data_IF_218135798648
#
_entry.id   IF_218135798648
#
_cell.length_a   1.000
_cell.length_b   1.000
_cell.length_c   1.000
_cell.angle_alpha   90.00
_cell.angle_beta   90.00
_cell.angle_gamma   90.00
#
_symmetry.space_group_name_H-M   'P 1'
#
loop_
_entity.id
_entity.type
_entity.pdbx_description
1 polymer ?
#
# COMPACT_ATOMS: atom_id res chain seq x y z
N UNK A 1 -57.98 44.99 -7.89
CA UNK A 1 -57.00 44.47 -8.68
C UNK A 1 -57.23 42.56 -8.31
N UNK A 2 -58.11 41.47 -9.43
CA UNK A 2 -57.72 40.08 -8.87
C UNK A 2 -56.04 39.48 -9.27
N UNK A 3 -55.92 38.65 -8.58
CA UNK A 3 -54.27 37.81 -8.60
C UNK A 3 -54.42 36.78 -9.15
N UNK A 4 -54.43 36.40 -10.33
CA UNK A 4 -54.47 34.78 -11.16
C UNK A 4 -53.09 34.41 -11.00
N UNK A 5 -53.28 33.72 -10.06
CA UNK A 5 -52.21 32.49 -9.88
C UNK A 5 -51.75 30.87 -10.93
N UNK A 6 -50.99 31.73 -11.31
CA UNK A 6 -50.13 30.74 -12.98
C UNK A 6 -49.63 29.61 -12.69
N UNK A 7 -49.91 29.06 -11.92
CA UNK A 7 -49.17 27.69 -11.26
C UNK A 7 -49.39 26.52 -11.35
N UNK A 8 -50.28 25.97 -12.41
CA UNK A 8 -50.55 24.56 -12.76
C UNK A 8 -51.31 25.11 -14.22
N UNK A 9 -50.30 24.90 -15.14
CA UNK A 9 -50.51 23.96 -16.37
C UNK A 9 -51.19 23.06 -17.27
N UNK A 10 -52.43 23.05 -17.14
CA UNK A 10 -52.82 21.77 -17.22
C UNK A 10 -52.31 20.83 -19.08
N UNK A 11 -51.96 21.78 -19.54
CA UNK A 11 -50.84 21.01 -20.77
C UNK A 11 -49.43 20.31 -20.02
N UNK A 12 -49.14 20.71 -18.71
CA UNK A 12 -48.05 19.63 -17.84
C UNK A 12 -48.41 18.80 -17.23
N UNK A 13 -49.69 18.52 -16.85
CA UNK A 13 -50.11 17.37 -16.11
C UNK A 13 -50.15 16.38 -17.09
N UNK A 14 -49.31 15.66 -17.70
CA UNK A 14 -49.53 14.60 -18.56
C UNK A 14 -49.21 13.59 -17.06
N UNK A 15 -50.46 13.07 -17.47
CA UNK A 15 -50.83 11.97 -16.39
C UNK A 15 -50.20 10.57 -17.06
N UNK A 16 -48.78 10.13 -16.14
CA UNK A 16 -47.87 9.46 -16.27
C UNK A 16 -48.97 8.03 -15.76
N UNK A 17 -48.65 7.18 -16.80
CA UNK A 17 -49.30 5.99 -16.53
C UNK A 17 -48.33 5.26 -14.92
N UNK A 18 -49.22 5.79 -13.73
CA UNK A 18 -48.66 5.07 -13.07
C UNK A 18 -47.89 3.29 -12.76
N UNK A 19 -48.40 2.84 -13.99
CA UNK A 19 -47.25 1.98 -14.09
C UNK A 19 -46.12 1.32 -14.23
N UNK A 20 -45.62 2.76 -15.51
CA UNK A 20 -44.10 2.92 -15.80
C UNK A 20 -43.34 3.74 -14.70
N UNK A 21 -43.78 3.88 -13.43
CA UNK A 21 -43.24 4.59 -12.22
C UNK A 21 -43.05 3.13 -11.61
N UNK A 22 -43.75 2.58 -11.25
CA UNK A 22 -44.03 1.57 -10.54
C UNK A 22 -42.80 0.34 -10.76
N UNK A 23 -42.87 0.25 -12.35
CA UNK A 23 -41.58 -0.68 -13.37
C UNK A 23 -40.66 -0.50 -12.91
N UNK A 24 -40.28 1.34 -13.32
CA UNK A 24 -39.21 1.82 -12.98
C UNK A 24 -38.19 1.43 -11.77
N UNK A 25 -39.53 1.81 -10.71
CA UNK A 25 -38.77 1.52 -9.07
C UNK A 25 -39.03 0.02 -9.09
N UNK A 26 -39.54 -0.70 -8.90
CA UNK A 26 -39.63 -2.41 -8.84
C UNK A 26 -37.73 -2.66 -9.82
N UNK A 27 -37.50 -2.42 -10.72
CA UNK A 27 -36.52 -2.50 -11.29
C UNK A 27 -35.23 -2.01 -10.77
N UNK A 28 -34.84 -0.67 -9.90
CA UNK A 28 -34.29 -0.13 -9.48
C UNK A 28 -34.00 -0.80 -7.99
N UNK A 29 -35.06 -1.04 -7.26
CA UNK A 29 -35.32 -2.07 -6.02
C UNK A 29 -34.36 -3.54 -6.37
N UNK A 30 -34.78 -4.02 -7.23
CA UNK A 30 -33.97 -5.19 -8.13
C UNK A 30 -32.48 -5.25 -8.19
N UNK A 31 -32.14 -3.95 -8.45
CA UNK A 31 -30.47 -4.01 -8.91
C UNK A 31 -29.96 -3.71 -7.38
N UNK A 32 -30.18 -3.34 -6.52
CA UNK A 32 -30.22 -3.12 -5.00
C UNK A 32 -30.51 -4.25 -4.10
N UNK A 33 -30.74 -5.13 -4.42
CA UNK A 33 -31.05 -6.46 -4.25
C UNK A 33 -30.05 -7.34 -4.70
N UNK A 34 -29.44 -6.72 -6.22
CA UNK A 34 -28.46 -7.47 -6.51
C UNK A 34 -27.00 -6.85 -5.88
N UNK A 35 -27.00 -5.56 -5.98
CA UNK A 35 -25.72 -5.47 -5.13
C UNK A 35 -25.87 -5.58 -3.35
N UNK A 36 -26.98 -5.89 -3.21
CA UNK A 36 -26.76 -6.62 -1.29
C UNK A 36 -26.26 -7.93 -1.65
N UNK A 37 -26.72 -8.78 -2.45
CA UNK A 37 -26.29 -10.18 -2.90
C UNK A 37 -24.49 -10.18 -2.86
N UNK A 38 -25.04 -9.00 -3.82
CA UNK A 38 -23.18 -9.30 -4.02
C UNK A 38 -22.65 -8.89 -3.05
N UNK A 39 -22.68 -7.71 -2.22
CA UNK A 39 -22.32 -7.45 -0.95
C UNK A 39 -21.82 -8.50 0.16
N UNK A 40 -23.32 -9.33 0.26
CA UNK A 40 -22.94 -10.70 1.18
C UNK A 40 -22.03 -11.59 0.88
N UNK A 41 -21.96 -12.13 -0.90
CA UNK A 41 -21.30 -13.10 -1.05
C UNK A 41 -19.40 -12.58 -1.02
N UNK A 42 -19.53 -11.57 -1.15
CA UNK A 42 -17.62 -10.84 -1.32
C UNK A 42 -17.21 -10.93 0.79
N UNK A 43 -18.32 -10.16 1.46
CA UNK A 43 -17.73 -9.92 2.90
C UNK A 43 -18.63 -11.13 3.62
N UNK A 44 -19.33 -12.20 3.54
CA UNK A 44 -19.58 -13.28 4.30
C UNK A 44 -18.74 -14.66 3.76
N UNK A 45 -19.25 -14.74 2.64
CA UNK A 45 -18.61 -16.16 1.78
C UNK A 45 -17.47 -15.98 1.53
N UNK A 46 -16.48 -15.18 0.83
CA UNK A 46 -15.40 -15.33 0.56
C UNK A 46 -14.43 -13.95 1.15
N UNK A 47 -15.24 -13.59 2.43
CA UNK A 47 -14.33 -12.78 3.50
C UNK A 47 -12.56 -13.23 3.69
N UNK A 48 -12.53 -14.70 4.19
CA UNK A 48 -11.37 -15.10 4.31
C UNK A 48 -10.08 -15.35 3.10
N UNK A 49 -10.99 -15.43 1.65
CA UNK A 49 -10.12 -15.20 0.79
C UNK A 49 -9.53 -14.00 0.49
N UNK A 50 -10.19 -12.91 0.62
CA UNK A 50 -9.85 -11.69 0.47
C UNK A 50 -9.06 -10.80 1.31
N UNK A 51 -8.99 -11.30 2.62
CA UNK A 51 -8.34 -10.79 3.36
C UNK A 51 -7.09 -11.41 3.54
N UNK A 52 -7.06 -12.64 3.11
CA UNK A 52 -5.21 -12.80 2.82
C UNK A 52 -4.75 -12.77 1.86
N UNK A 53 -5.40 -12.08 1.04
CA UNK A 53 -4.66 -11.94 -0.21
C UNK A 53 -4.25 -10.41 -0.16
N UNK A 54 -5.05 -9.39 1.35
CA UNK A 54 -4.50 -8.19 1.47
C UNK A 54 -3.32 -8.82 2.77
N UNK A 55 -3.21 -9.75 3.24
CA UNK A 55 -2.12 -10.28 4.51
C UNK A 55 -1.08 -10.27 3.86
N UNK A 56 -1.15 -11.14 2.64
CA UNK A 56 -0.18 -11.49 1.73
C UNK A 56 0.73 -10.18 1.45
N UNK A 57 0.22 -9.09 1.11
CA UNK A 57 0.98 -8.32 0.80
C UNK A 57 0.63 -6.84 1.15
N UNK A 58 0.10 -6.93 2.60
CA UNK A 58 0.54 -5.95 3.62
C UNK A 58 1.03 -6.29 5.00
N UNK A 59 0.50 -7.19 5.32
CA UNK A 59 1.52 -7.94 6.54
C UNK A 59 2.55 -8.31 6.42
N UNK A 60 3.75 -7.43 6.93
CA UNK A 60 5.30 -7.84 6.77
C UNK A 60 5.12 -8.04 8.31
N UNK A 61 5.53 -9.35 8.74
CA UNK A 61 5.79 -9.77 10.13
C UNK A 61 7.73 -8.87 10.12
N UNK A 62 7.63 -7.77 11.08
CA UNK A 62 8.78 -7.26 11.51
C UNK A 62 8.91 -7.87 12.90
N UNK A 63 9.73 -8.83 12.96
CA UNK A 63 10.53 -9.78 14.04
C UNK A 63 11.28 -8.27 14.51
N UNK A 64 11.03 -8.11 15.73
CA UNK A 64 11.81 -7.45 17.01
C UNK A 64 12.86 -7.76 17.31
N UNK A 65 14.14 -8.32 17.13
CA UNK A 65 15.33 -8.91 17.91
C UNK A 65 15.43 -8.20 19.25
N UNK A 66 15.34 -9.28 19.86
CA UNK A 66 15.35 -8.69 21.66
C UNK A 66 17.15 -8.48 21.75
N UNK A 67 16.79 -7.37 22.35
CA UNK A 67 18.15 -6.93 22.78
C UNK A 67 19.56 -7.79 23.43
N UNK A 68 21.01 -7.89 22.42
CA UNK A 68 21.60 -8.81 23.21
C UNK A 68 21.89 -8.05 24.63
N UNK A 69 22.22 -9.05 25.58
CA UNK A 69 22.51 -8.45 27.04
C UNK A 69 23.66 -8.03 27.17
N UNK A 70 23.88 -7.07 28.28
CA UNK A 70 25.23 -6.20 28.53
C UNK A 70 25.96 -7.48 29.33
N UNK A 71 27.35 -7.72 28.69
CA UNK A 71 28.15 -8.20 29.22
C UNK A 71 28.97 -7.38 30.66
N UNK A 72 29.41 -7.53 31.86
CA UNK A 72 29.64 -6.80 33.12
C UNK A 72 30.96 -7.75 33.38
N UNK A 73 31.96 -6.58 33.96
CA UNK A 73 33.34 -7.34 34.64
C UNK A 73 32.55 -7.33 35.86
N UNK A 74 33.41 -8.17 37.07
CA UNK A 74 32.55 -8.28 38.11
C UNK A 74 32.76 -6.77 39.38
N UNK A 75 33.09 -5.44 38.69
CA UNK A 75 32.97 -4.70 39.47
C UNK A 75 31.93 -3.82 38.62
N UNK A 76 30.92 -4.34 37.69
CA UNK A 76 29.93 -3.84 36.99
C UNK A 76 29.85 -2.85 35.84
N UNK A 77 31.45 -2.51 35.52
CA UNK A 77 31.77 -2.19 34.16
C UNK A 77 31.20 -2.82 33.12
N UNK A 78 30.86 -2.22 31.91
CA UNK A 78 30.58 -2.64 30.90
C UNK A 78 31.45 -2.98 29.91
N UNK A 79 31.66 -4.49 29.26
CA UNK A 79 32.57 -4.86 28.62
C UNK A 79 32.33 -5.01 27.39
N UNK A 80 30.88 -5.61 27.09
CA UNK A 80 30.59 -5.49 26.01
C UNK A 80 29.15 -5.08 25.42
N UNK A 81 28.38 -4.31 24.82
CA UNK A 81 26.95 -3.89 24.90
C UNK A 81 26.65 -3.68 22.71
N UNK A 82 25.43 -4.04 22.91
CA UNK A 82 25.02 -4.10 21.25
C UNK A 82 24.68 -2.31 20.92
N UNK A 83 25.18 -1.89 20.29
CA UNK A 83 24.64 -0.46 19.33
C UNK A 83 24.30 -0.70 18.35
N UNK A 84 23.43 0.39 18.06
CA UNK A 84 22.72 0.75 16.77
C UNK A 84 23.57 0.96 15.81
N UNK A 85 24.26 0.55 14.81
CA UNK A 85 24.88 0.79 13.57
C UNK A 85 24.01 1.13 12.33
N UNK A 86 24.30 2.25 11.88
CA UNK A 86 23.95 2.64 10.63
C UNK A 86 24.67 1.86 9.63
N UNK A 87 23.55 1.36 8.45
CA UNK A 87 24.33 0.32 7.72
C UNK A 87 23.37 0.89 6.01
N UNK A 88 24.48 1.12 4.72
CA UNK A 88 24.40 1.01 3.27
C UNK A 88 24.28 0.07 2.80
N UNK A 89 22.85 -0.27 2.05
CA UNK A 89 22.98 -0.71 0.93
C UNK A 89 22.15 -0.49 -0.27
N UNK A 90 22.14 -1.16 -1.26
CA UNK A 90 22.05 -0.73 -3.08
C UNK A 90 20.89 -1.80 -3.08
N UNK A 91 20.37 -1.11 -4.62
CA UNK A 91 19.80 -1.70 -5.58
C UNK A 91 20.74 -1.98 -6.81
N UNK A 92 21.31 -2.44 -7.04
CA UNK A 92 22.31 -2.70 -8.48
C UNK A 92 21.31 -1.89 -9.37
N UNK A 93 20.34 -2.27 -9.39
CA UNK A 93 19.27 -1.26 -10.76
C UNK A 93 19.31 0.21 -10.58
N UNK A 94 19.18 0.61 -9.67
CA UNK A 94 18.75 2.31 -9.47
C UNK A 94 19.93 2.66 -9.06
N UNK A 95 20.78 2.24 -9.30
CA UNK A 95 22.48 2.79 -8.64
C UNK A 95 23.15 3.44 -9.82
N UNK A 96 23.36 4.99 -10.06
CA UNK A 96 23.48 5.59 -11.08
C UNK A 96 25.29 4.98 -11.90
N UNK A 97 25.07 5.12 -13.03
CA UNK A 97 26.27 4.33 -14.14
C UNK A 97 27.59 4.87 -14.08
N UNK A 98 27.05 6.58 -14.20
CA UNK A 98 28.35 7.37 -14.22
C UNK A 98 29.78 7.15 -13.68
N UNK A 99 30.87 7.06 -14.00
CA UNK A 99 31.89 6.41 -13.61
C UNK A 99 32.73 7.27 -12.24
N UNK A 100 32.15 8.78 -12.51
CA UNK A 100 32.75 9.50 -11.85
C UNK A 100 32.02 9.67 -10.39
N UNK A 101 30.16 9.22 -10.46
CA UNK A 101 29.73 9.19 -9.03
C UNK A 101 30.16 8.20 -8.53
N UNK A 102 31.06 6.75 -8.81
CA UNK A 102 30.55 5.85 -8.69
C UNK A 102 32.32 5.96 -7.74
N UNK A 103 32.61 6.47 -8.27
CA UNK A 103 34.44 6.92 -7.33
C UNK A 103 34.12 7.41 -6.35
N UNK A 104 33.03 8.31 -6.59
CA UNK A 104 32.57 9.18 -5.36
C UNK A 104 32.16 8.49 -3.98
N UNK A 105 31.21 7.72 -4.54
CA UNK A 105 30.55 6.83 -3.51
C UNK A 105 31.53 6.19 -3.09
N UNK A 106 32.32 5.24 -3.52
CA UNK A 106 33.27 4.68 -3.31
C UNK A 106 34.21 5.25 -2.49
N UNK A 107 34.44 6.27 -2.80
CA UNK A 107 35.12 6.86 -1.49
C UNK A 107 34.62 7.69 -0.35
N UNK A 108 33.28 7.52 -0.56
CA UNK A 108 32.53 8.25 1.02
C UNK A 108 32.30 6.58 1.83
N UNK A 109 32.44 5.73 1.30
CA UNK A 109 31.91 4.12 1.66
C UNK A 109 33.73 3.79 2.19
N UNK A 110 34.66 4.94 1.97
CA UNK A 110 35.54 4.05 2.14
C UNK A 110 36.13 2.63 1.79
N UNK A 111 35.65 2.41 0.26
CA UNK A 111 36.45 1.34 -0.49
C UNK A 111 36.60 1.21 -2.13
N UNK A 112 36.83 0.57 -2.59
CA UNK A 112 37.93 0.88 -3.93
C UNK A 112 36.57 0.33 -4.70
N UNK A 113 36.95 1.35 -5.80
CA UNK A 113 36.51 1.25 -6.82
C UNK A 113 35.77 0.05 -7.53
N UNK A 114 36.93 -0.86 -7.39
CA UNK A 114 36.92 -2.14 -7.65
C UNK A 114 35.63 -3.00 -7.11
N UNK A 115 36.10 -3.22 -5.77
CA UNK A 115 34.93 -3.84 -4.83
C UNK A 115 33.69 -3.22 -5.16
N UNK A 116 33.02 -1.87 -5.20
CA UNK A 116 31.91 -1.23 -5.34
C UNK A 116 31.47 -1.97 -6.73
N UNK A 117 32.15 -1.65 -7.83
CA UNK A 117 31.55 -2.62 -8.67
C UNK A 117 31.41 -3.74 -8.78
N UNK A 118 32.64 -4.55 -8.51
CA UNK A 118 31.98 -6.12 -8.52
C UNK A 118 30.94 -6.11 -7.06
N UNK A 119 30.59 -5.68 -6.50
CA UNK A 119 29.36 -5.43 -6.02
C UNK A 119 27.94 -5.63 -6.46
N UNK A 120 27.93 -4.11 -7.15
CA UNK A 120 26.88 -3.55 -8.34
C UNK A 120 27.17 -4.20 -9.55
N UNK A 121 27.60 -5.43 -9.81
CA UNK A 121 27.82 -6.16 -11.36
C UNK A 121 26.84 -6.61 -11.30
N UNK A 122 25.54 -7.46 -10.55
CA UNK A 122 24.43 -7.89 -11.05
C UNK A 122 23.41 -7.44 -10.84
N UNK A 123 23.00 -6.91 -12.09
CA UNK A 123 21.41 -5.87 -12.08
C UNK A 123 20.18 -6.53 -11.63
N UNK A 124 20.55 -7.98 -11.27
CA UNK A 124 18.64 -8.92 -11.36
C UNK A 124 18.89 -9.33 -9.99
N UNK A 125 19.81 -8.36 -8.62
CA UNK A 125 19.61 -8.43 -7.46
C UNK A 125 18.96 -7.22 -6.86
N UNK A 126 17.71 -7.45 -5.83
CA UNK A 126 17.29 -6.34 -5.55
C UNK A 126 18.07 -6.22 -4.20
N UNK A 127 18.72 -6.38 -3.54
CA UNK A 127 19.63 -6.20 -2.13
C UNK A 127 21.25 -6.28 -2.64
N UNK A 128 21.86 -5.30 -2.43
CA UNK A 128 23.53 -6.02 -1.77
C UNK A 128 23.68 -5.03 -0.67
N UNK A 129 24.95 -5.66 0.05
CA UNK A 129 25.66 -4.63 1.23
C UNK A 129 26.57 -3.41 0.46
N UNK A 130 26.69 -2.46 0.98
CA UNK A 130 27.92 -1.44 0.42
C UNK A 130 28.62 -1.34 1.12
#
# INVERSE_FOLDING_TARGET
MKSLRYTSSPLLASRTPVWRSRFIVAMLLLAFVGLIGRAVYVQVINNAFFQRQGEVRFARTLDLPASRGRILDRNGLILASSVVAPSIWAIPEDVDKDPAKRRQLAKLLDMSVADLNAKLKDEEKNFVWL
#
